data_IF_101859985754
#
_entry.id   IF_101859985754
#
_cell.length_a   1.000
_cell.length_b   1.000
_cell.length_c   1.000
_cell.angle_alpha   90.00
_cell.angle_beta   90.00
_cell.angle_gamma   90.00
#
_symmetry.space_group_name_H-M   'P 1'
#
loop_
_entity.id
_entity.type
_entity.pdbx_description
1 polymer ?
#
# COMPACT_ATOMS: atom_id res chain seq x y z
N UNK A 1 14.31 -3.85 42.34
CA UNK A 1 13.12 -2.74 41.54
C UNK A 1 11.78 -3.07 41.28
N UNK A 2 11.03 -2.66 41.44
CA UNK A 2 9.42 -2.96 41.38
C UNK A 2 8.64 -3.23 39.92
N UNK A 3 8.33 -4.18 39.57
CA UNK A 3 8.27 -4.04 38.00
C UNK A 3 6.28 -3.39 37.58
N UNK A 4 7.17 -2.20 37.21
CA UNK A 4 6.06 -1.13 36.76
C UNK A 4 5.00 -2.54 35.85
N UNK A 5 3.73 -1.88 36.55
CA UNK A 5 2.53 -2.58 36.45
C UNK A 5 2.16 -1.54 35.48
N UNK A 6 1.77 -2.35 34.18
CA UNK A 6 1.25 -1.55 33.16
C UNK A 6 1.93 -1.07 31.53
N UNK A 7 3.39 -1.91 31.88
CA UNK A 7 3.81 -1.50 30.11
C UNK A 7 3.72 -2.07 29.24
N UNK A 8 3.55 -0.95 27.85
CA UNK A 8 2.79 -1.74 27.03
C UNK A 8 3.57 -2.84 26.14
N UNK A 9 3.25 -3.50 25.58
CA UNK A 9 3.59 -4.67 24.41
C UNK A 9 4.08 -3.97 22.92
N UNK A 10 5.11 -3.86 22.80
CA UNK A 10 5.21 -3.49 21.16
C UNK A 10 5.57 -4.23 20.76
N UNK A 11 4.91 -4.67 19.10
CA UNK A 11 4.72 -5.58 18.45
C UNK A 11 5.15 -4.85 17.11
N UNK A 12 6.00 -5.59 16.01
CA UNK A 12 6.75 -5.23 14.90
C UNK A 12 6.10 -6.41 13.69
N UNK A 13 5.83 -5.68 12.68
CA UNK A 13 6.06 -6.32 11.59
C UNK A 13 6.49 -5.84 10.37
N UNK A 14 6.56 -6.84 9.25
CA UNK A 14 7.33 -6.23 8.02
C UNK A 14 6.97 -4.93 7.12
N UNK A 15 7.11 -4.21 6.81
CA UNK A 15 6.28 -3.30 5.95
C UNK A 15 6.39 -3.61 4.67
N UNK A 16 4.91 -3.78 3.96
CA UNK A 16 4.83 -3.43 2.40
C UNK A 16 5.76 -2.91 1.81
N UNK A 17 6.45 -3.92 0.98
CA UNK A 17 7.22 -3.30 -0.66
C UNK A 17 6.62 -3.95 -1.60
N UNK A 18 6.31 -3.45 -3.03
CA UNK A 18 5.80 -3.41 -3.99
C UNK A 18 6.75 -3.21 -4.95
N UNK A 19 6.69 -4.76 -5.91
CA UNK A 19 7.44 -4.80 -7.05
C UNK A 19 7.21 -3.32 -7.95
N UNK A 20 7.74 -2.38 -8.84
CA UNK A 20 7.43 -1.84 -10.35
C UNK A 20 6.89 -0.68 -9.06
N UNK A 21 7.18 -0.79 -8.17
CA UNK A 21 6.44 0.79 -7.60
C UNK A 21 7.66 1.41 -6.55
N UNK A 22 7.54 3.06 -6.55
CA UNK A 22 8.49 3.84 -5.82
C UNK A 22 7.59 4.13 -4.57
N UNK A 23 7.66 3.43 -3.49
CA UNK A 23 7.42 4.01 -2.21
C UNK A 23 7.89 5.32 -1.36
N UNK A 24 9.16 6.09 -1.32
CA UNK A 24 10.17 6.83 -1.28
C UNK A 24 9.66 8.31 -1.36
N UNK A 25 9.03 8.91 -0.47
CA UNK A 25 8.42 10.16 -0.43
C UNK A 25 9.08 11.05 -1.09
N UNK A 26 10.46 11.40 -0.94
CA UNK A 26 11.60 11.76 -1.47
C UNK A 26 11.99 11.91 -2.81
N UNK A 27 11.32 10.51 -3.76
CA UNK A 27 11.23 10.60 -4.84
C UNK A 27 10.04 10.34 -5.82
N UNK A 28 8.91 10.30 -4.70
CA UNK A 28 7.16 10.51 -5.26
C UNK A 28 7.20 11.96 -5.49
N UNK A 29 7.85 13.10 -4.84
CA UNK A 29 8.33 14.46 -4.69
C UNK A 29 8.69 14.69 -5.69
N UNK A 30 9.58 14.38 -6.46
CA UNK A 30 10.34 14.26 -7.30
C UNK A 30 9.68 14.20 -8.59
N UNK A 31 8.48 13.29 -8.53
CA UNK A 31 8.03 12.89 -9.79
C UNK A 31 6.69 14.08 -10.07
N UNK A 32 6.39 14.62 -8.91
CA UNK A 32 5.87 16.11 -9.12
C UNK A 32 6.48 17.14 -9.17
N UNK A 33 7.33 17.69 -8.38
CA UNK A 33 8.37 18.75 -8.98
C UNK A 33 8.52 18.58 -10.24
N UNK A 34 8.80 17.73 -10.78
CA UNK A 34 9.07 17.88 -12.42
C UNK A 34 8.10 17.38 -13.33
N UNK A 35 6.74 17.61 -12.83
CA UNK A 35 5.48 17.50 -13.99
C UNK A 35 5.64 15.80 -14.53
N UNK A 36 6.32 14.87 -14.11
CA UNK A 36 6.56 13.38 -14.95
C UNK A 36 4.50 13.29 -14.46
N UNK A 37 3.90 13.44 -13.18
CA UNK A 37 2.70 13.55 -12.90
C UNK A 37 1.99 14.54 -12.56
N UNK A 38 0.57 14.45 -12.64
CA UNK A 38 -0.07 15.82 -12.44
C UNK A 38 -0.24 15.80 -11.05
N UNK A 39 0.24 15.52 -10.18
CA UNK A 39 -0.14 15.46 -8.81
C UNK A 39 -0.06 14.50 -7.96
N UNK A 40 0.02 14.72 -6.57
CA UNK A 40 -0.17 13.51 -5.49
C UNK A 40 -1.27 12.27 -5.78
N UNK A 41 -2.47 12.30 -6.15
CA UNK A 41 -3.83 11.50 -6.82
C UNK A 41 -3.88 11.24 -8.18
N UNK A 42 -2.81 11.71 -8.77
CA UNK A 42 -2.55 11.11 -10.29
C UNK A 42 -2.65 9.80 -10.17
N UNK A 43 -3.81 9.03 -11.38
CA UNK A 43 -3.68 8.19 -11.03
C UNK A 43 -2.43 6.52 -10.80
N UNK A 44 -1.14 7.07 -11.46
CA UNK A 44 -0.03 6.20 -12.02
C UNK A 44 0.82 6.46 -10.32
N UNK A 45 0.20 7.40 -9.35
CA UNK A 45 0.89 7.53 -8.01
C UNK A 45 0.62 6.25 -7.49
N UNK A 46 1.10 5.97 -6.55
CA UNK A 46 0.90 4.83 -5.21
C UNK A 46 0.39 5.27 -3.97
N UNK A 47 -0.33 6.72 -4.26
CA UNK A 47 -0.72 6.62 -3.53
C UNK A 47 -2.20 6.24 -2.96
N UNK A 48 -2.70 6.37 -1.41
CA UNK A 48 -4.35 6.01 -1.57
C UNK A 48 -5.09 7.01 -2.30
N UNK A 49 -4.49 8.27 -2.62
CA UNK A 49 -5.64 9.22 -3.25
C UNK A 49 -5.59 8.64 -4.63
N UNK A 50 -4.16 8.34 -4.63
CA UNK A 50 -4.12 8.27 -6.17
C UNK A 50 -4.79 6.77 -6.78
N UNK A 51 -5.17 5.39 -5.71
CA UNK A 51 -5.76 4.57 -5.95
C UNK A 51 -7.17 4.93 -6.16
N UNK A 52 -7.57 5.48 -5.13
CA UNK A 52 -9.00 6.11 -4.93
C UNK A 52 -9.45 7.18 -6.85
N UNK A 53 -8.64 7.57 -7.06
CA UNK A 53 -8.82 7.84 -8.37
C UNK A 53 -9.03 7.13 -8.84
N UNK A 54 -7.89 6.86 -9.38
CA UNK A 54 -8.27 5.48 -10.11
C UNK A 54 -9.32 4.31 -10.21
N UNK A 55 -10.35 4.73 -9.23
CA UNK A 55 -11.60 3.55 -9.39
C UNK A 55 -11.02 2.52 -8.77
N UNK A 56 -10.14 2.46 -7.64
CA UNK A 56 -9.87 0.97 -6.80
C UNK A 56 -10.98 1.07 -5.49
N UNK A 57 -11.44 0.21 -4.95
CA UNK A 57 -12.21 0.27 -4.12
C UNK A 57 -11.53 -0.08 -3.07
N UNK A 58 -12.30 0.49 -1.87
CA UNK A 58 -11.79 0.38 -0.54
C UNK A 58 -11.70 -1.31 -0.25
N UNK A 59 -12.65 -2.51 -0.84
CA UNK A 59 -12.52 -3.49 -0.26
C UNK A 59 -11.81 -4.53 -1.32
N UNK A 60 -10.96 -3.66 -2.53
CA UNK A 60 -9.99 -4.51 -3.30
C UNK A 60 -8.33 -4.16 -2.51
N UNK A 61 -8.40 -3.02 -2.02
CA UNK A 61 -7.06 -2.57 -0.87
C UNK A 61 -7.58 -3.43 0.55
N UNK A 62 -8.20 -4.01 1.15
CA UNK A 62 -8.72 -4.53 2.18
C UNK A 62 -8.65 -6.18 1.89
N UNK A 63 -8.93 -7.08 1.03
CA UNK A 63 -8.71 -8.03 0.74
C UNK A 63 -7.02 -8.29 0.03
N UNK A 64 -6.25 -7.57 -1.08
CA UNK A 64 -4.89 -7.15 -0.86
C UNK A 64 -3.82 -7.52 0.26
N UNK A 65 -4.37 -6.69 1.65
CA UNK A 65 -3.86 -6.42 2.44
C UNK A 65 -4.07 -7.88 4.01
N UNK A 66 -5.30 -8.42 3.12
CA UNK A 66 -5.30 -9.84 3.78
C UNK A 66 -4.72 -10.70 3.36
N UNK A 67 -4.17 -11.16 1.69
CA UNK A 67 -4.02 -12.31 1.02
C UNK A 67 -2.57 -11.88 1.24
N UNK A 68 -2.04 -10.75 1.45
CA UNK A 68 -0.30 -10.33 1.72
C UNK A 68 0.23 -10.80 3.53
N UNK A 69 -0.57 -10.95 3.96
CA UNK A 69 -0.35 -11.69 5.35
C UNK A 69 -0.27 -10.04 6.08
N UNK A 70 0.63 -11.13 7.17
CA UNK A 70 1.49 -9.97 8.27
C UNK A 70 2.63 -11.29 8.99
N UNK A 71 3.62 -10.40 8.17
CA UNK A 71 5.07 -11.04 8.36
C UNK A 71 5.93 -10.80 9.14
N UNK A 72 6.73 -11.71 9.89
CA UNK A 72 8.32 -10.94 10.94
C UNK A 72 9.18 -10.44 9.78
N UNK A 73 9.31 -11.20 8.58
CA UNK A 73 10.03 -11.23 7.66
C UNK A 73 10.03 -10.40 6.43
N UNK A 74 10.91 -8.95 5.62
CA UNK A 74 10.83 -8.31 4.90
C UNK A 74 10.11 -9.29 3.28
N UNK A 75 9.61 -9.17 2.83
CA UNK A 75 8.82 -9.67 1.68
C UNK A 75 8.50 -8.51 0.64
N UNK A 76 9.01 -8.84 -0.40
CA UNK A 76 8.28 -7.95 -2.02
C UNK A 76 7.50 -8.98 -2.32
N UNK A 77 6.21 -7.66 -2.65
CA UNK A 77 5.06 -8.37 -3.08
C UNK A 77 4.95 -7.59 -4.60
N UNK A 78 4.53 -8.77 -5.41
CA UNK A 78 4.23 -8.31 -7.24
C UNK A 78 3.08 -7.44 -7.12
N UNK A 79 2.93 -6.25 -7.83
CA UNK A 79 1.57 -5.83 -8.10
C UNK A 79 1.30 -6.24 -8.98
N UNK A 80 1.04 -7.00 -9.81
CA UNK A 80 0.18 -8.21 -10.11
C UNK A 80 -1.05 -8.39 -9.29
N UNK A 81 -0.56 -8.60 -8.23
CA UNK A 81 -1.23 -9.48 -7.10
C UNK A 81 -2.18 -8.49 -6.94
N UNK A 82 -1.68 -6.79 -6.56
CA UNK A 82 -2.83 -5.57 -5.96
C UNK A 82 -3.85 -5.53 -7.38
N UNK A 83 -3.51 -5.73 -8.69
CA UNK A 83 -4.16 -5.56 -9.63
C UNK A 83 -4.83 -6.77 -9.82
N UNK A 84 -4.71 -7.39 -9.29
CA UNK A 84 -5.58 -9.28 -9.69
C UNK A 84 -6.88 -8.86 -8.40
N UNK A 85 -6.49 -8.47 -7.17
CA UNK A 85 -7.56 -8.22 -6.39
C UNK A 85 -8.75 -6.71 -6.60
N UNK A 86 -8.11 -5.75 -7.38
CA UNK A 86 -8.95 -4.78 -7.90
C UNK A 86 -9.58 -5.44 -8.90
N UNK A 87 -9.26 -6.84 -10.09
CA UNK A 87 -9.89 -6.83 -10.76
C UNK A 87 -11.08 -8.19 -10.33
N UNK A 88 -10.87 -8.81 -9.96
CA UNK A 88 -11.58 -9.81 -9.08
C UNK A 88 -12.67 -8.96 -8.13
N UNK A 89 -12.80 -7.68 -7.33
CA UNK A 89 -13.61 -6.70 -6.79
C UNK A 89 -14.73 -6.02 -7.71
N UNK A 90 -13.93 -5.68 -8.97
CA UNK A 90 -14.90 -4.96 -10.01
C UNK A 90 -15.27 -5.99 -10.90
N UNK A 91 -14.66 -7.34 -10.84
CA UNK A 91 -15.55 -8.23 -11.94
C UNK A 91 -17.12 -8.68 -11.47
N UNK A 92 -17.33 -8.42 -9.77
CA UNK A 92 -18.35 -8.92 -9.01
C UNK A 92 -19.29 -7.96 -9.19
N UNK A 93 -18.79 -6.35 -8.88
CA UNK A 93 -19.66 -5.51 -9.42
C UNK A 93 -20.22 -4.73 -10.83
N UNK A 94 -19.44 -4.94 -11.68
CA UNK A 94 -19.32 -4.24 -13.16
C UNK A 94 -19.88 -5.23 -13.94
#
# INVERSE_FOLDING_TARGET
PEAVKGRPRQYEFARLNITNTVMSKRKLRRLVEEGFVQGWDDPRMPTIAALRRRGVTSEAVADFCDRIGVARSASMVDMALLEHCIREDLNAKA
#
